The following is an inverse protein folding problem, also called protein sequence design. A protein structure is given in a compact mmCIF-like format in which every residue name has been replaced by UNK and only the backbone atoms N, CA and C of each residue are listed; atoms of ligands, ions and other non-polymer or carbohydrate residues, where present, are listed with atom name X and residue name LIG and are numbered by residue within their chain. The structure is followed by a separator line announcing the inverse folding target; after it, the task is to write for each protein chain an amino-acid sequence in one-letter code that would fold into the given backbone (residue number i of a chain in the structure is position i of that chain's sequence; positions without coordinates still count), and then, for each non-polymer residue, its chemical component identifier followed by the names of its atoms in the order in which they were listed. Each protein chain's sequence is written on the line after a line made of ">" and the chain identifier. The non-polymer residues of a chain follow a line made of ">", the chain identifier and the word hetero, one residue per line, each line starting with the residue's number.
data_IF_504280004214
#
_entry.id   IF_504280004214
#
_cell.length_a   1.000
_cell.length_b   1.000
_cell.length_c   1.000
_cell.angle_alpha   90.00
_cell.angle_beta   90.00
_cell.angle_gamma   90.00
#
_symmetry.space_group_name_H-M   'P 1'
#
loop_
_entity.id
_entity.type
_entity.pdbx_description
1 polymer ?
#
# COMPACT_ATOMS: atom_id res chain seq x y z
N UNK A 1 32.71 4.98 10.15
CA UNK A 1 31.95 4.85 8.34
C UNK A 1 31.15 3.91 8.40
N UNK A 2 30.91 2.47 8.95
CA UNK A 2 29.80 0.88 9.22
C UNK A 2 28.63 1.78 8.76
N UNK A 3 28.47 3.08 9.63
CA UNK A 3 26.94 3.39 9.97
C UNK A 3 26.36 3.75 8.31
N UNK A 4 26.93 4.47 7.70
CA UNK A 4 26.46 5.11 6.37
C UNK A 4 26.35 4.01 5.33
N UNK A 5 26.94 3.19 5.40
CA UNK A 5 26.89 2.43 4.44
C UNK A 5 25.84 1.74 4.50
N UNK A 6 25.71 0.78 5.85
CA UNK A 6 24.77 -0.03 5.88
C UNK A 6 23.34 0.66 5.75
N UNK A 7 22.93 1.84 6.58
CA UNK A 7 22.23 2.87 6.14
C UNK A 7 21.67 2.91 4.61
N UNK A 8 22.60 3.35 3.77
CA UNK A 8 22.55 3.44 2.16
C UNK A 8 22.07 2.10 1.48
N UNK A 9 22.74 0.81 2.32
CA UNK A 9 22.76 -0.17 1.49
C UNK A 9 21.16 -1.13 2.03
N UNK A 10 20.55 -0.31 3.48
CA UNK A 10 19.33 -0.35 3.48
C UNK A 10 18.33 0.26 2.88
N UNK A 11 18.43 1.33 2.40
CA UNK A 11 17.72 2.08 1.64
C UNK A 11 17.61 2.11 0.26
N UNK A 12 18.63 1.29 -0.56
CA UNK A 12 18.52 1.14 -1.85
C UNK A 12 17.41 -0.27 -1.91
N UNK A 13 17.71 -1.25 -1.17
CA UNK A 13 16.69 -2.68 -0.51
C UNK A 13 15.55 -1.97 -0.56
N UNK A 14 15.54 -1.37 -0.12
CA UNK A 14 13.75 -0.83 0.33
C UNK A 14 13.11 0.08 -0.71
N UNK A 15 14.21 1.03 -1.26
CA UNK A 15 13.58 1.69 -2.60
C UNK A 15 13.09 0.09 -3.67
N UNK A 16 14.35 -0.49 -3.71
CA UNK A 16 14.25 -1.50 -4.59
C UNK A 16 13.24 -2.74 -4.89
N UNK A 17 12.79 -2.72 -3.26
CA UNK A 17 11.59 -3.35 -3.29
C UNK A 17 10.13 -3.24 -3.33
N UNK A 18 9.99 -1.53 -3.04
CA UNK A 18 8.89 -1.24 -3.20
C UNK A 18 8.48 -1.33 -4.82
N UNK A 19 9.49 -0.43 -5.78
CA UNK A 19 9.97 -0.50 -7.11
C UNK A 19 9.35 -1.97 -7.58
N UNK A 20 9.84 -3.03 -7.27
CA UNK A 20 9.48 -4.14 -7.46
C UNK A 20 7.90 -4.67 -7.48
N UNK A 21 7.45 -4.38 -5.89
CA UNK A 21 6.30 -4.57 -5.42
C UNK A 21 5.04 -3.81 -6.37
N UNK A 22 5.37 -2.71 -6.89
CA UNK A 22 4.46 -1.65 -7.55
C UNK A 22 4.83 -2.04 -9.07
N UNK A 23 5.70 -2.75 -9.36
CA UNK A 23 5.96 -3.18 -10.54
C UNK A 23 4.99 -4.88 -11.08
N UNK A 24 5.31 -5.50 -10.20
CA UNK A 24 4.82 -7.01 -9.95
C UNK A 24 2.98 -7.17 -9.44
N UNK A 25 2.45 -6.40 -8.47
CA UNK A 25 1.45 -6.47 -7.86
C UNK A 25 0.23 -6.01 -9.00
N UNK A 26 -0.89 -6.64 -8.87
CA UNK A 26 -2.10 -6.12 -9.27
C UNK A 26 -2.91 -4.67 -8.90
N UNK A 27 -3.17 -3.91 -9.87
CA UNK A 27 -3.90 -2.98 -9.48
C UNK A 27 -5.10 -3.03 -8.04
N UNK A 28 -4.99 -2.38 -6.52
CA UNK A 28 -5.38 -2.91 -5.55
C UNK A 28 -7.17 -2.95 -5.70
N UNK A 29 -7.79 -4.11 -5.29
CA UNK A 29 -8.92 -3.86 -5.63
C UNK A 29 -9.79 -3.38 -4.59
N UNK A 30 -10.79 -1.83 -4.23
CA UNK A 30 -11.25 -1.41 -3.31
C UNK A 30 -12.07 -2.09 -2.98
N UNK A 31 -12.85 -2.76 -3.21
CA UNK A 31 -14.04 -3.52 -3.70
C UNK A 31 -13.77 -5.11 -2.51
N UNK A 32 -12.71 -5.58 -3.25
CA UNK A 32 -12.09 -6.92 -2.15
C UNK A 32 -11.24 -7.21 -0.98
N UNK A 33 -10.33 -5.49 -1.07
CA UNK A 33 -9.64 -5.44 0.00
C UNK A 33 -9.86 -5.31 1.84
N UNK A 34 -9.38 -5.54 2.30
CA UNK A 34 -9.79 -4.66 3.79
C UNK A 34 -9.27 -3.06 3.82
N UNK A 35 -9.47 -2.34 3.89
CA UNK A 35 -8.62 -0.87 4.18
C UNK A 35 -7.33 -0.67 4.73
N UNK A 36 -6.52 -0.44 3.80
CA UNK A 36 -5.05 -0.03 4.04
C UNK A 36 -4.80 1.09 5.23
N UNK A 37 -5.64 1.98 5.15
CA UNK A 37 -5.63 3.09 6.12
C UNK A 37 -7.18 2.43 7.08
N UNK A 38 -7.32 2.02 7.87
CA UNK A 38 -8.61 2.21 9.63
C UNK A 38 -8.53 3.79 10.09
N UNK A 39 -8.38 5.27 9.98
CA UNK A 39 -8.48 5.95 10.71
C UNK A 39 -9.53 6.51 11.79
N UNK A 40 -10.27 5.20 12.24
CA UNK A 40 -11.40 5.02 13.06
C UNK A 40 -12.85 4.38 12.82
N UNK A 41 -13.52 3.42 13.28
CA UNK A 41 -14.00 2.22 13.50
C UNK A 41 -14.05 1.25 13.36
N UNK A 42 -12.67 0.84 12.21
CA UNK A 42 -12.55 -0.51 11.82
C UNK A 42 -13.28 -0.98 10.86
N UNK A 43 -14.14 -0.20 9.93
CA UNK A 43 -14.86 -0.87 8.94
C UNK A 43 -14.44 -0.72 7.83
N UNK A 44 -14.08 -1.41 7.09
CA UNK A 44 -13.96 -1.56 5.76
C UNK A 44 -15.03 -0.87 4.82
N UNK A 45 -14.85 -0.27 3.37
CA UNK A 45 -15.66 0.69 2.90
C UNK A 45 -16.83 -0.28 2.14
N UNK A 46 -17.84 -0.82 3.02
CA UNK A 46 -18.49 -1.81 3.05
C UNK A 46 -19.90 -1.42 1.96
N UNK A 47 -19.25 -1.48 0.97
CA UNK A 47 -20.25 -0.64 0.20
C UNK A 47 -21.48 -0.24 0.09
N UNK A 48 -21.48 0.44 1.24
CA UNK A 48 -22.83 1.34 1.57
C UNK A 48 -23.01 2.66 -0.31
N UNK A 49 -24.11 3.16 -0.15
CA UNK A 49 -24.12 3.42 -1.21
C UNK A 49 -23.38 5.16 -1.62
N UNK A 50 -22.84 5.52 -0.49
CA UNK A 50 -22.09 6.84 -0.80
C UNK A 50 -20.53 6.77 -0.32
N UNK A 51 -20.51 5.08 -0.13
CA UNK A 51 -19.03 5.34 0.18
C UNK A 51 -17.69 4.49 -0.70
N UNK A 52 -18.58 4.03 -2.13
CA UNK A 52 -17.36 3.97 -3.08
C UNK A 52 -18.49 4.46 -4.44
N UNK A 53 -18.10 5.59 -5.11
CA UNK A 53 -18.21 5.88 -6.85
C UNK A 53 -17.85 4.54 -7.37
N UNK A 54 -18.60 3.99 -7.97
CA UNK A 54 -19.48 3.08 -9.12
C UNK A 54 -17.11 3.11 -10.37
N UNK A 55 -17.11 2.21 -10.45
CA UNK A 55 -15.96 1.99 -11.30
C UNK A 55 -16.27 3.01 -12.72
N UNK A 56 -15.29 3.54 -13.29
CA UNK A 56 -15.51 4.14 -15.01
C UNK A 56 -15.78 3.01 -15.77
#
# INVERSE_FOLDING_TARGET
>A
MIRAHVTTAVLVLVAGFIAFDAGASDPLNPYGAVPMLALGSGMAAAGAHCAAPPPK
#
